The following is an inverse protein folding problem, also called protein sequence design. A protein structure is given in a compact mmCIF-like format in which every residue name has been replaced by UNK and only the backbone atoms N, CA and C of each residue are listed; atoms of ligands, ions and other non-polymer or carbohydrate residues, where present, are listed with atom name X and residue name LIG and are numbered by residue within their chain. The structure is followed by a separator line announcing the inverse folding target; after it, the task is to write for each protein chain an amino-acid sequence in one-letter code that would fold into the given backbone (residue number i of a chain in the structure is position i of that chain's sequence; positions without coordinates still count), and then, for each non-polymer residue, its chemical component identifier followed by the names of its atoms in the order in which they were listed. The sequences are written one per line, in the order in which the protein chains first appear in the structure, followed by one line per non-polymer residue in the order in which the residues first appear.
data_IF_586265068980
#
_entry.id   IF_586265068980
#
_cell.length_a   1.000
_cell.length_b   1.000
_cell.length_c   1.000
_cell.angle_alpha   90.00
_cell.angle_beta   90.00
_cell.angle_gamma   90.00
#
_symmetry.space_group_name_H-M   'P 1'
#
loop_
_entity.id
_entity.type
_entity.pdbx_description
1 polymer ?
#
# COMPACT_ATOMS: atom_id res chain seq x y z
N UNK A 1 7.26 23.05 -22.30
CA UNK A 1 5.97 23.28 -21.24
C UNK A 1 6.31 21.80 -20.86
N UNK A 2 6.86 21.27 -19.94
CA UNK A 2 8.18 20.21 -19.07
C UNK A 2 6.53 19.12 -18.58
N UNK A 3 5.76 17.94 -19.39
CA UNK A 3 5.34 17.10 -19.04
C UNK A 3 5.83 16.76 -17.59
N UNK A 4 5.06 16.94 -16.84
CA UNK A 4 5.49 16.31 -14.78
C UNK A 4 5.43 14.76 -15.01
N UNK A 5 6.42 14.25 -15.35
CA UNK A 5 6.27 12.62 -14.64
C UNK A 5 5.30 12.29 -13.51
N UNK A 6 4.57 11.65 -13.51
CA UNK A 6 4.04 10.70 -12.42
C UNK A 6 4.69 10.82 -11.53
N UNK A 7 4.46 11.12 -10.44
CA UNK A 7 5.12 10.84 -9.09
C UNK A 7 5.40 8.95 -8.53
N UNK A 8 4.14 8.39 -9.24
CA UNK A 8 3.85 6.96 -9.27
C UNK A 8 4.39 6.10 -9.97
N UNK A 9 4.94 5.44 -9.65
CA UNK A 9 5.43 4.24 -10.61
C UNK A 9 4.57 2.81 -10.53
N UNK A 10 4.43 1.90 -11.58
CA UNK A 10 3.15 0.93 -10.92
C UNK A 10 4.46 -0.19 -10.59
N UNK A 11 4.29 -1.08 -9.48
CA UNK A 11 5.22 -1.65 -8.82
C UNK A 11 5.60 -3.21 -9.55
N UNK A 12 4.75 -3.71 -10.22
CA UNK A 12 4.13 -4.76 -11.18
C UNK A 12 3.74 -5.66 -9.67
N UNK A 13 3.95 -5.41 -8.83
CA UNK A 13 3.17 -6.15 -7.65
C UNK A 13 1.42 -6.38 -7.71
N UNK A 14 1.33 -7.69 -7.55
CA UNK A 14 -0.01 -7.72 -7.83
C UNK A 14 -0.44 -8.34 -6.18
N UNK A 15 -1.84 -8.04 -5.78
CA UNK A 15 -2.32 -8.93 -4.27
C UNK A 15 -3.27 -9.38 -4.85
N UNK A 16 -4.00 -10.14 -4.29
CA UNK A 16 -4.88 -11.15 -4.33
C UNK A 16 -5.75 -11.49 -3.20
N UNK A 17 -6.91 -11.09 -2.94
CA UNK A 17 -7.48 -11.52 -1.14
C UNK A 17 -9.01 -11.61 -1.81
N UNK A 18 -9.46 -12.20 -0.49
CA UNK A 18 -11.16 -12.03 -0.58
C UNK A 18 -11.27 -10.70 0.60
N UNK A 19 -11.80 -10.01 0.24
CA UNK A 19 -12.64 -8.47 0.92
C UNK A 19 -12.82 -9.15 2.51
N UNK A 20 -12.31 -8.97 3.34
CA UNK A 20 -12.83 -9.13 5.04
C UNK A 20 -13.40 -7.90 5.31
N UNK A 21 -13.32 -6.65 4.69
CA UNK A 21 -14.25 -5.56 5.53
C UNK A 21 -14.30 -4.79 4.22
N UNK A 22 -15.62 -4.02 3.96
CA UNK A 22 -15.95 -3.58 3.05
C UNK A 22 -15.32 -1.56 2.99
N UNK A 23 -14.81 -1.28 3.12
CA UNK A 23 -13.76 0.00 3.17
C UNK A 23 -13.68 0.52 2.02
N UNK A 24 -13.30 -0.38 1.01
CA UNK A 24 -13.00 0.02 -0.30
C UNK A 24 -13.73 0.24 -1.50
N UNK A 25 -13.10 0.60 -2.39
CA UNK A 25 -13.96 0.77 -3.90
C UNK A 25 -12.97 0.25 -4.82
N UNK A 26 -13.34 0.25 -5.63
CA UNK A 26 -12.81 -0.48 -6.85
C UNK A 26 -12.83 0.63 -7.99
N UNK A 27 -11.08 0.86 -8.24
CA UNK A 27 -10.88 1.75 -8.98
C UNK A 27 -11.21 2.19 -10.36
N UNK A 28 -11.82 0.70 -10.92
CA UNK A 28 -12.23 0.99 -12.26
C UNK A 28 -13.28 1.10 -12.52
N UNK A 29 -14.13 1.00 -11.51
CA UNK A 29 -15.89 1.80 -11.60
C UNK A 29 -16.66 2.42 -10.35
N UNK A 30 -15.27 2.43 -9.38
CA UNK A 30 -15.97 3.35 -8.33
C UNK A 30 -16.83 2.67 -7.24
N UNK A 31 -17.48 1.22 -7.70
CA UNK A 31 -18.44 0.62 -6.96
C UNK A 31 -17.73 0.06 -5.60
N UNK A 32 -18.55 0.11 -4.54
CA UNK A 32 -17.76 -0.40 -3.19
C UNK A 32 -18.04 -2.22 -3.86
N UNK A 33 -16.06 -2.41 -2.91
CA UNK A 33 -16.01 -4.01 -3.03
C UNK A 33 -16.56 -5.14 -1.29
N UNK A 34 -18.07 -5.69 -2.20
CA UNK A 34 -18.50 -5.82 -0.77
C UNK A 34 -17.36 -7.36 -0.23
N UNK A 35 -18.04 -7.28 1.55
CA UNK A 35 -16.97 -8.79 1.95
C UNK A 35 -17.07 -10.20 1.77
N UNK A 36 -16.33 -10.57 1.59
CA UNK A 36 -16.42 -12.24 0.92
C UNK A 36 -16.36 -11.70 -0.72
N UNK A 37 -16.09 -10.82 -0.91
CA UNK A 37 -15.94 -11.16 -2.79
C UNK A 37 -14.35 -10.58 -2.74
N UNK A 38 -13.97 -11.47 -3.73
CA UNK A 38 -12.53 -11.24 -4.19
C UNK A 38 -12.22 -9.99 -5.02
N UNK A 39 -10.79 -9.35 -4.04
CA UNK A 39 -9.91 -7.94 -5.24
C UNK A 39 -8.90 -8.57 -5.41
N UNK A 40 -8.49 -7.18 -6.74
CA UNK A 40 -7.02 -7.32 -6.96
C UNK A 40 -6.71 -5.89 -6.76
N UNK A 41 -5.62 -5.83 -6.00
CA UNK A 41 -4.88 -4.57 -5.29
C UNK A 41 -3.81 -4.71 -6.65
N UNK A 42 -3.54 -3.42 -7.25
CA UNK A 42 -2.47 -3.40 -7.68
C UNK A 42 -1.73 -1.62 -7.12
N UNK A 43 -0.21 -2.43 -6.70
CA UNK A 43 0.75 -1.85 -6.28
C UNK A 43 1.48 -0.71 -6.65
N UNK A 44 1.51 0.63 -6.48
CA UNK A 44 1.93 1.72 -6.77
C UNK A 44 3.27 2.27 -6.04
N UNK A 45 4.30 2.66 -6.39
CA UNK A 45 5.42 3.23 -5.30
C UNK A 45 5.92 4.81 -5.87
N UNK A 46 5.43 5.66 -4.52
CA UNK A 46 6.01 7.30 -4.85
C UNK A 46 7.26 7.14 -5.44
N UNK A 47 8.20 8.45 -5.66
CA UNK A 47 9.26 8.58 -6.07
C UNK A 47 9.53 9.02 -3.94
N UNK A 48 8.84 9.59 -3.31
CA UNK A 48 8.82 9.41 -1.70
C UNK A 48 9.42 8.06 -1.05
N UNK A 49 8.53 7.10 -1.73
CA UNK A 49 8.84 5.80 -0.78
C UNK A 49 7.45 5.37 -0.24
N UNK A 50 6.10 6.22 -0.40
CA UNK A 50 5.20 5.61 -0.03
C UNK A 50 4.65 5.22 -0.87
N UNK A 51 3.76 3.95 -0.15
CA UNK A 51 3.01 3.22 -1.04
C UNK A 51 1.17 2.81 -1.10
N UNK A 52 1.09 3.17 -2.30
CA UNK A 52 -0.50 2.68 -2.85
C UNK A 52 -0.98 1.66 -3.28
N UNK A 53 -2.23 1.51 -2.72
CA UNK A 53 -2.97 -0.15 -3.61
C UNK A 53 -4.21 0.14 -4.08
N UNK A 54 -4.36 0.17 -5.37
CA UNK A 54 -5.37 0.50 -6.05
C UNK A 54 -6.24 -0.92 -5.93
N UNK A 55 -7.27 -1.12 -5.28
CA UNK A 55 -8.15 -2.22 -5.13
C UNK A 55 -8.86 -1.87 -6.42
N UNK A 56 -9.57 -3.36 -7.17
CA UNK A 56 -10.31 -4.04 -8.10
C UNK A 56 -11.08 -5.19 -7.62
N UNK A 57 -12.60 -4.96 -8.23
CA UNK A 57 -13.14 -5.92 -8.46
C UNK A 57 -11.90 -6.99 -9.74
N UNK A 58 -11.93 -8.20 -9.13
CA UNK A 58 -11.49 -9.03 -10.31
C UNK A 58 -12.12 -9.01 -11.66
N UNK A 59 -13.38 -8.68 -11.63
CA UNK A 59 -13.55 -8.32 -12.91
C UNK A 59 -13.28 -7.55 -13.57
N UNK A 60 -13.46 -6.08 -12.98
CA UNK A 60 -13.04 -4.71 -13.55
C UNK A 60 -11.78 -4.72 -13.94
N UNK A 61 -10.81 -5.78 -13.27
CA UNK A 61 -9.40 -5.64 -14.01
C UNK A 61 -8.92 -6.98 -14.68
N UNK A 62 -9.10 -6.70 -16.50
CA UNK A 62 -8.87 -8.05 -16.78
C UNK A 62 -7.04 -8.29 -17.26
N UNK A 63 -6.66 -7.64 -16.48
CA UNK A 63 -4.61 -7.91 -16.89
C UNK A 63 -4.10 -8.11 -15.66
N UNK A 64 -5.01 -8.61 -14.68
CA UNK A 64 -4.80 -10.03 -13.86
C UNK A 64 -4.61 -11.31 -14.46
N UNK A 65 -5.81 -11.59 -15.66
CA UNK A 65 -5.51 -13.17 -15.92
C UNK A 65 -4.33 -13.01 -16.61
N UNK A 66 -3.31 -12.26 -16.99
CA UNK A 66 -2.14 -12.58 -17.74
C UNK A 66 -1.13 -12.63 -16.60
N UNK A 67 -1.46 -12.63 -15.44
CA UNK A 67 -0.68 -12.91 -14.31
C UNK A 67 -0.19 -14.05 -13.43
N UNK A 68 1.04 -14.74 -13.60
CA UNK A 68 1.10 -16.22 -13.37
C UNK A 68 0.85 -16.09 -11.59
N UNK A 69 -0.09 -17.07 -11.23
CA UNK A 69 -0.35 -17.59 -9.38
C UNK A 69 0.84 -17.33 -8.46
N UNK A 70 2.24 -17.52 -9.29
CA UNK A 70 3.01 -17.27 -8.08
C UNK A 70 3.44 -16.14 -7.96
N UNK A 71 3.32 -15.15 -8.92
CA UNK A 71 3.36 -13.54 -8.82
C UNK A 71 2.22 -12.90 -8.63
N UNK A 72 1.57 -13.30 -7.62
CA UNK A 72 -0.07 -12.87 -6.65
C UNK A 72 0.01 -13.06 -5.92
N UNK A 73 0.52 -12.11 -5.04
CA UNK A 73 0.38 -12.39 -3.94
C UNK A 73 -0.72 -12.37 -2.69
N UNK A 74 -0.89 -13.32 -2.12
CA UNK A 74 -1.93 -13.67 -1.31
C UNK A 74 -2.84 -15.22 -2.18
N UNK A 75 -2.44 -15.60 -3.01
CA UNK A 75 -3.03 -16.15 -4.06
C UNK A 75 -3.48 -17.79 -2.91
N UNK A 76 -2.30 -18.24 -2.63
CA UNK A 76 -1.86 -19.48 -1.63
C UNK A 76 -3.12 -19.35 -0.20
N UNK A 77 -3.20 -18.13 0.31
CA UNK A 77 -3.47 -18.16 1.38
C UNK A 77 -5.04 -17.97 1.02
N UNK A 78 -5.91 -18.17 -0.27
CA UNK A 78 -7.21 -17.81 -0.46
C UNK A 78 -7.95 -19.51 -0.47
N UNK A 79 -8.62 -19.64 -0.33
CA UNK A 79 -9.78 -20.61 0.04
C UNK A 79 -10.28 -21.53 -1.41
N UNK A 80 -9.71 -23.11 -1.26
CA UNK A 80 -9.77 -23.49 -2.69
C UNK A 80 -11.14 -23.00 -3.29
N UNK A 81 -12.40 -22.45 -2.97
CA UNK A 81 -13.94 -21.93 -3.87
C UNK A 81 -13.28 -20.53 -4.30
N UNK A 82 -12.66 -19.76 -3.92
CA UNK A 82 -11.67 -18.37 -4.57
C UNK A 82 -11.18 -18.79 -5.17
N UNK A 83 -9.70 -20.04 -5.23
CA UNK A 83 -8.97 -20.20 -6.08
C UNK A 83 -9.69 -21.17 -7.23
N UNK A 84 -10.27 -21.84 -7.32
CA UNK A 84 -11.14 -22.49 -8.67
C UNK A 84 -11.68 -20.95 -9.25
N UNK A 85 -12.28 -19.89 -8.81
CA UNK A 85 -13.31 -19.15 -9.06
C UNK A 85 -12.35 -17.95 -9.76
N UNK A 86 -11.22 -17.86 -9.36
CA UNK A 86 -10.23 -16.96 -9.72
C UNK A 86 -9.82 -17.56 -11.37
N UNK A 87 -9.48 -19.04 -11.50
CA UNK A 87 -8.80 -20.08 -12.36
C UNK A 87 -9.96 -20.21 -13.46
N UNK A 88 -11.25 -20.25 -13.19
CA UNK A 88 -12.45 -20.34 -14.32
C UNK A 88 -12.45 -18.57 -14.65
N UNK A 89 -12.29 -17.59 -14.43
CA UNK A 89 -12.34 -16.78 -14.62
C UNK A 89 -11.29 -16.25 -15.65
N UNK A 90 -10.00 -16.72 -15.05
CA UNK A 90 -8.98 -16.40 -16.47
C UNK A 90 -8.82 -17.43 -17.39
N UNK A 91 -9.57 -18.13 -17.05
CA UNK A 91 -9.66 -19.26 -18.55
C UNK A 91 -10.94 -19.45 -19.36
N UNK A 92 -12.13 -18.53 -19.02
CA UNK A 92 -13.26 -17.49 -19.62
C UNK A 92 -12.49 -16.36 -20.59
N UNK A 93 -11.14 -15.88 -20.26
CA UNK A 93 -11.21 -14.22 -20.45
C UNK A 93 -9.71 -14.89 -21.51
N UNK A 94 -9.44 -16.52 -21.25
CA UNK A 94 -8.39 -16.31 -22.51
C UNK A 94 -8.58 -17.65 -23.27
N UNK A 95 -10.01 -17.82 -23.43
CA UNK A 95 -10.58 -18.45 -24.80
C UNK A 95 -10.75 -17.73 -25.97
N UNK A 96 -10.38 -18.14 -27.01
CA UNK A 96 -10.39 -17.48 -27.85
C UNK A 96 -11.81 -17.42 -28.78
N UNK A 97 -12.21 -16.37 -28.80
CA UNK A 97 -13.48 -15.76 -29.50
C UNK A 97 -13.60 -16.37 -30.76
N UNK A 98 -14.30 -17.62 -31.01
CA UNK A 98 -14.62 -17.78 -32.90
C UNK A 98 -15.56 -16.84 -32.85
N UNK A 99 -14.97 -16.15 -34.26
CA UNK A 99 -16.25 -15.13 -35.20
C UNK A 99 -17.38 -15.76 -35.88
N UNK A 100 -18.35 -15.95 -35.16
CA UNK A 100 -19.63 -16.07 -36.04
C UNK A 100 -20.40 -15.35 -36.59
N UNK A 101 -20.48 -15.43 -37.82
CA UNK A 101 -22.13 -15.00 -38.55
C UNK A 101 -22.05 -12.94 -38.70
N UNK A 102 -21.64 -12.44 -39.49
CA UNK A 102 -21.69 -11.46 -40.61
C UNK A 102 -23.06 -11.14 -40.90
N UNK A 103 -23.39 -9.11 -40.43
CA UNK A 103 -24.32 -9.01 -41.34
C UNK A 103 -23.64 -7.68 -41.87
N UNK A 104 -23.57 -7.35 -42.97
CA UNK A 104 -23.19 -6.13 -43.36
C UNK A 104 -24.45 -5.40 -44.22
N UNK A 105 -24.24 -4.51 -44.86
CA UNK A 105 -23.97 -3.25 -44.96
C UNK A 105 -24.40 -1.92 -44.23
N UNK A 106 -24.15 -0.47 -44.39
CA UNK A 106 -23.81 0.16 -45.70
C UNK A 106 -23.00 1.64 -45.53
N UNK A 107 -22.33 1.96 -46.06
CA UNK A 107 -21.28 3.09 -46.67
C UNK A 107 -21.82 4.11 -46.07
N UNK A 108 -21.37 5.55 -45.28
CA UNK A 108 -21.01 6.75 -45.89
C UNK A 108 -20.05 7.47 -45.55
N UNK A 109 -19.20 7.58 -45.90
CA UNK A 109 -17.98 9.33 -46.13
C UNK A 109 -17.12 9.51 -44.76
N UNK A 110 -15.99 9.85 -45.31
CA UNK A 110 -14.67 10.48 -44.92
C UNK A 110 -14.75 12.16 -45.49
N UNK A 111 -14.06 13.09 -45.25
CA UNK A 111 -12.87 13.43 -45.71
C UNK A 111 -12.11 13.98 -44.90
N UNK A 112 -10.71 13.36 -44.22
CA UNK A 112 -9.65 14.03 -44.94
C UNK A 112 -9.27 15.32 -44.95
N UNK A 113 -7.67 15.76 -44.69
CA UNK A 113 -6.53 14.93 -44.78
C UNK A 113 -5.70 15.89 -43.72
N UNK A 114 -4.35 15.13 -43.47
CA UNK A 114 -3.49 15.15 -44.30
C UNK A 114 -1.86 15.03 -43.59
N UNK A 115 -0.96 14.30 -43.80
CA UNK A 115 0.24 14.37 -43.10
C UNK A 115 1.37 14.83 -43.66
N UNK A 116 3.10 14.54 -43.49
CA UNK A 116 3.78 13.63 -43.24
C UNK A 116 5.12 13.12 -42.55
N UNK A 117 5.40 11.75 -42.65
CA UNK A 117 6.64 11.35 -42.76
C UNK A 117 7.34 11.08 -41.57
N UNK A 118 8.08 10.73 -40.86
CA UNK A 118 9.21 10.10 -41.32
C UNK A 118 10.11 9.04 -40.40
N UNK A 119 10.26 7.48 -41.10
CA UNK A 119 10.89 6.70 -40.33
C UNK A 119 12.20 6.58 -40.24
N UNK A 120 12.53 6.43 -38.74
CA UNK A 120 14.38 6.58 -38.52
C UNK A 120 14.42 5.40 -37.32
N UNK A 121 15.11 4.37 -38.58
CA UNK A 121 15.66 2.90 -37.91
C UNK A 121 17.04 3.50 -36.91
N UNK A 122 17.37 3.10 -36.15
CA UNK A 122 18.62 3.28 -35.07
C UNK A 122 18.52 1.59 -34.38
N UNK A 123 19.44 0.52 -35.08
CA UNK A 123 19.81 -0.33 -34.38
C UNK A 123 21.58 0.38 -33.33
N UNK A 124 21.37 -0.39 -32.17
CA UNK A 124 22.52 -0.37 -31.36
C UNK A 124 22.24 -1.55 -29.88
N UNK A 125 22.76 -2.63 -30.33
CA UNK A 125 23.42 -3.40 -29.51
C UNK A 125 23.91 -3.70 -28.77
N UNK A 126 23.59 -5.03 -28.27
CA UNK A 126 23.81 -6.16 -27.12
C UNK A 126 24.79 -5.77 -26.86
N UNK A 127 24.89 -6.20 -25.12
CA UNK A 127 26.06 -6.80 -24.28
C UNK A 127 25.85 -6.40 -22.96
N UNK A 128 26.51 -7.99 -22.29
CA UNK A 128 25.90 -8.36 -20.67
C UNK A 128 26.83 -7.71 -20.14
N UNK A 129 26.44 -7.97 -18.77
CA UNK A 129 27.38 -8.50 -17.57
C UNK A 129 27.43 -6.92 -16.80
N UNK A 130 26.64 -6.48 -16.00
CA UNK A 130 26.93 -5.86 -14.53
C UNK A 130 26.59 -7.26 -13.15
N UNK A 131 27.89 -7.35 -12.74
CA UNK A 131 28.64 -7.55 -11.44
C UNK A 131 28.16 -6.91 -10.70
N UNK A 132 27.35 -7.69 -9.37
CA UNK A 132 26.78 -6.92 -8.08
C UNK A 132 27.77 -6.25 -7.48
N UNK A 133 28.13 -5.16 -7.53
CA UNK A 133 29.03 -4.73 -6.32
C UNK A 133 28.38 -4.78 -4.93
N UNK A 134 29.34 -5.61 -4.35
CA UNK A 134 29.23 -5.65 -2.81
C UNK A 134 29.60 -4.15 -2.60
N UNK A 135 28.13 -3.36 -1.40
CA UNK A 135 28.64 -2.05 -1.29
C UNK A 135 29.67 -1.97 0.19
N UNK A 136 30.38 -1.13 -0.35
CA UNK A 136 31.26 -0.71 0.63
C UNK A 136 30.98 -0.05 1.74
N UNK A 137 31.57 -0.33 2.60
CA UNK A 137 31.23 -0.04 3.93
C UNK A 137 30.78 1.92 4.42
N UNK A 138 31.23 2.76 3.69
CA UNK A 138 31.19 4.10 3.27
C UNK A 138 29.61 4.32 2.67
N UNK A 139 29.21 3.57 2.06
CA UNK A 139 27.89 3.73 0.95
C UNK A 139 26.87 3.30 2.24
N UNK A 140 26.74 2.57 3.08
CA UNK A 140 26.14 2.35 4.16
C UNK A 140 26.00 3.26 5.43
N UNK A 141 27.22 4.12 5.59
CA UNK A 141 26.65 4.97 6.22
C UNK A 141 26.44 6.26 5.82
N UNK A 142 26.52 6.51 4.44
CA UNK A 142 26.13 7.14 3.34
C UNK A 142 24.60 7.79 3.85
N UNK A 143 24.12 6.40 3.70
CA UNK A 143 22.91 5.52 3.43
C UNK A 143 21.95 6.06 4.74
N UNK A 144 22.91 5.60 5.79
CA UNK A 144 22.09 5.83 7.07
C UNK A 144 22.56 7.26 7.58
N UNK A 145 22.88 7.97 7.34
CA UNK A 145 22.86 9.97 7.66
C UNK A 145 22.05 10.60 6.76
N UNK A 146 21.66 9.89 5.31
CA UNK A 146 20.49 10.08 4.52
C UNK A 146 19.41 10.17 5.01
N UNK A 147 19.37 8.91 5.54
CA UNK A 147 18.14 8.29 6.62
C UNK A 147 17.69 9.45 7.58
N UNK A 148 18.80 9.72 8.25
CA UNK A 148 18.40 10.67 9.70
C UNK A 148 18.10 11.69 9.07
N UNK A 149 18.78 12.09 8.60
CA UNK A 149 18.16 13.60 7.42
C UNK A 149 16.31 14.09 7.34
N UNK A 150 16.07 12.39 6.70
CA UNK A 150 14.79 12.86 6.12
C UNK A 150 13.96 12.37 7.51
N UNK A 151 14.41 11.37 8.63
CA UNK A 151 13.47 11.06 9.87
C UNK A 151 13.46 12.96 10.62
N UNK A 152 14.60 13.58 10.72
CA UNK A 152 14.23 14.91 11.08
C UNK A 152 13.87 15.82 10.49
N UNK A 153 13.96 15.90 9.02
CA UNK A 153 13.03 16.78 8.37
C UNK A 153 11.54 16.76 8.57
N UNK A 154 10.85 15.49 8.38
CA UNK A 154 9.74 14.54 8.67
C UNK A 154 9.37 15.35 9.83
N UNK A 155 10.20 15.05 11.43
CA UNK A 155 9.67 15.60 12.76
C UNK A 155 9.65 16.60 12.77
N UNK A 156 10.96 17.82 12.26
CA UNK A 156 10.34 19.14 11.99
C UNK A 156 9.23 19.53 11.49
N UNK A 157 8.39 18.84 10.10
CA UNK A 157 7.31 19.00 9.71
C UNK A 157 6.04 19.45 10.84
N UNK A 158 6.59 17.98 11.46
CA UNK A 158 5.26 17.39 12.17
C UNK A 158 5.37 18.67 13.42
N UNK A 159 6.33 18.88 13.79
CA UNK A 159 6.29 20.16 14.81
C UNK A 159 6.02 21.33 14.44
N UNK A 160 6.05 21.88 13.43
CA UNK A 160 5.62 22.85 12.66
C UNK A 160 3.79 22.27 12.46
N UNK A 161 3.58 21.25 12.06
CA UNK A 161 1.85 21.00 12.04
C UNK A 161 0.93 20.85 13.13
N UNK A 162 1.64 20.32 14.06
CA UNK A 162 1.24 20.20 15.75
C UNK A 162 1.18 21.62 16.23
N UNK A 163 2.29 22.60 16.19
CA UNK A 163 2.14 24.13 16.78
C UNK A 163 0.70 25.05 15.91
N UNK A 164 0.59 24.24 14.43
CA UNK A 164 -0.64 25.32 14.34
C UNK A 164 -1.77 24.50 14.53
N UNK A 165 -1.80 23.12 15.05
CA UNK A 165 -3.22 22.91 15.70
C UNK A 165 -2.87 23.08 17.07
N UNK A 166 -2.00 23.21 17.71
CA UNK A 166 -2.13 23.97 19.07
C UNK A 166 -2.82 25.38 18.51
N UNK A 167 -2.39 26.08 18.01
CA UNK A 167 -3.30 27.62 18.24
C UNK A 167 -5.05 27.87 17.97
N UNK A 168 -4.57 26.69 17.12
CA UNK A 168 -6.24 26.58 16.24
C UNK A 168 -6.99 25.79 17.11
N UNK A 169 -6.79 24.92 18.00
CA UNK A 169 -7.40 24.43 19.56
C UNK A 169 -7.78 25.19 20.68
N UNK A 170 -6.94 26.30 20.76
CA UNK A 170 -7.24 27.30 21.85
C UNK A 170 -8.67 28.02 21.29
N UNK A 171 -8.79 28.39 19.78
CA UNK A 171 -9.93 29.08 19.20
C UNK A 171 -10.90 28.63 18.73
N UNK A 172 -10.74 27.27 19.27
CA UNK A 172 -11.62 26.34 18.98
C UNK A 172 -12.57 26.11 20.38
N UNK A 173 -11.93 25.74 21.07
CA UNK A 173 -12.39 26.05 22.87
C UNK A 173 -13.09 27.17 23.33
N UNK A 174 -12.33 28.52 23.08
CA UNK A 174 -12.76 29.78 22.93
C UNK A 174 -14.30 29.85 21.98
N UNK A 175 -14.21 29.46 20.71
CA UNK A 175 -15.55 29.18 19.79
C UNK A 175 -16.72 28.56 20.34
N UNK A 176 -16.24 27.11 20.84
CA UNK A 176 -17.32 26.30 22.09
C UNK A 176 -18.02 27.09 22.70
N UNK A 177 -17.64 28.44 23.14
CA UNK A 177 -18.43 29.34 24.44
C UNK A 177 -18.82 30.38 24.21
N UNK A 178 -17.91 30.73 23.22
CA UNK A 178 -18.27 32.25 22.48
C UNK A 178 -19.50 32.42 22.03
N UNK A 179 -20.66 33.27 22.39
CA UNK A 179 -21.88 33.61 21.68
C UNK A 179 -21.68 34.70 20.74
N UNK A 180 -21.04 35.60 21.42
CA UNK A 180 -20.74 36.71 20.02
C UNK A 180 -20.49 36.78 18.31
N UNK A 181 -21.22 36.97 17.54
CA UNK A 181 -21.04 36.63 16.55
C UNK A 181 -19.89 37.87 15.79
N UNK A 182 -19.76 39.02 16.37
CA UNK A 182 -18.49 40.07 15.81
C UNK A 182 -17.19 39.59 16.37
N UNK A 183 -17.03 38.71 16.95
CA UNK A 183 -15.66 38.46 18.41
C UNK A 183 -14.47 38.52 17.35
N UNK A 184 -13.95 39.27 17.57
CA UNK A 184 -12.18 39.67 17.29
C UNK A 184 -11.23 38.76 17.89
N UNK A 185 -11.53 38.21 19.26
CA UNK A 185 -10.54 37.32 19.93
C UNK A 185 -9.91 36.23 19.19
N UNK A 186 -8.91 35.96 19.77
CA UNK A 186 -8.34 34.68 18.69
C UNK A 186 -7.39 35.12 17.10
N UNK A 187 -7.21 36.89 17.19
CA UNK A 187 -6.60 37.07 15.61
C UNK A 187 -7.90 36.60 14.80
N UNK A 188 -9.44 36.93 14.78
CA UNK A 188 -10.40 36.59 14.09
C UNK A 188 -10.86 34.64 13.55
N UNK A 189 -9.81 33.97 14.91
CA UNK A 189 -9.96 32.89 14.75
C UNK A 189 -10.72 31.98 14.84
N UNK A 190 -11.57 32.82 16.04
CA UNK A 190 -13.29 32.45 16.13
C UNK A 190 -14.08 32.20 15.16
N UNK A 191 -13.97 33.44 14.40
CA UNK A 191 -15.16 33.50 13.55
C UNK A 191 -14.81 32.38 12.86
N UNK A 192 -13.72 32.07 11.92
CA UNK A 192 -13.38 31.20 10.69
C UNK A 192 -13.93 29.74 11.33
N UNK A 193 -13.60 29.37 12.91
CA UNK A 193 -13.36 27.54 13.68
C UNK A 193 -14.90 27.84 13.97
N UNK A 194 -16.08 28.68 13.88
CA UNK A 194 -17.93 29.08 13.98
C UNK A 194 -17.71 28.35 12.54
N UNK A 195 -17.19 29.50 11.86
CA UNK A 195 -17.57 28.73 10.38
C UNK A 195 -17.87 27.33 9.98
N UNK A 196 -16.58 26.99 10.36
CA UNK A 196 -15.92 25.41 9.98
C UNK A 196 -16.60 24.40 10.56
N UNK A 197 -17.12 24.67 11.79
CA UNK A 197 -17.98 23.88 12.88
C UNK A 197 -18.97 23.64 11.48
N UNK A 198 -19.96 25.19 11.58
CA UNK A 198 -21.47 25.14 10.80
C UNK A 198 -21.44 24.62 9.71
N UNK A 199 -20.18 24.55 8.36
CA UNK A 199 -20.43 24.16 7.67
C UNK A 199 -20.27 22.34 7.21
N UNK A 200 -19.07 21.78 9.26
CA UNK A 200 -19.32 20.55 9.42
C UNK A 200 -20.55 19.99 9.18
N UNK A 201 -21.60 20.34 10.38
CA UNK A 201 -22.69 19.96 11.04
C UNK A 201 -23.85 19.88 9.67
N UNK A 202 -23.51 20.80 8.63
CA UNK A 202 -24.63 21.01 7.78
C UNK A 202 -24.44 19.64 6.54
N UNK A 203 -22.63 19.34 6.21
CA UNK A 203 -22.32 19.09 5.48
C UNK A 203 -21.90 17.60 5.85
N UNK A 204 -21.19 17.34 6.75
CA UNK A 204 -21.01 16.35 7.39
C UNK A 204 -22.34 15.63 7.76
N UNK A 205 -22.85 15.99 8.60
CA UNK A 205 -23.83 15.85 9.72
C UNK A 205 -25.36 14.40 8.82
N UNK A 206 -25.71 15.15 7.43
CA UNK A 206 -26.68 14.25 6.59
C UNK A 206 -25.85 13.09 6.01
N UNK A 207 -24.57 13.62 5.60
CA UNK A 207 -24.00 12.46 4.69
C UNK A 207 -22.95 11.14 5.68
N UNK A 208 -23.21 11.64 7.11
CA UNK A 208 -22.19 10.32 7.95
C UNK A 208 -22.64 9.01 7.50
N UNK A 209 -23.56 8.80 6.83
CA UNK A 209 -23.78 7.04 7.08
C UNK A 209 -23.19 6.77 5.52
N UNK A 210 -23.22 7.50 4.31
CA UNK A 210 -23.03 7.41 3.25
C UNK A 210 -21.50 7.95 2.60
N UNK A 211 -20.99 8.43 3.17
CA UNK A 211 -20.09 9.41 2.30
C UNK A 211 -18.34 9.63 3.63
N UNK A 212 -17.02 8.81 2.89
CA UNK A 212 -16.12 9.21 4.17
C UNK A 212 -16.09 10.96 4.21
N UNK A 213 -15.77 11.42 5.45
CA UNK A 213 -15.45 12.43 6.03
C UNK A 213 -14.32 13.20 4.87
N UNK A 214 -13.65 13.04 4.50
CA UNK A 214 -13.09 13.01 3.66
C UNK A 214 -13.24 13.44 1.86
N UNK A 215 -14.56 13.06 1.88
CA UNK A 215 -15.24 13.90 0.68
C UNK A 215 -15.45 15.53 0.31
N UNK A 216 -15.23 16.02 1.51
CA UNK A 216 -14.92 17.36 1.60
C UNK A 216 -13.92 17.56 2.61
N UNK A 217 -13.25 18.41 1.46
CA UNK A 217 -11.96 19.08 2.20
C UNK A 217 -12.01 19.74 3.07
N UNK A 218 -13.20 20.90 3.48
CA UNK A 218 -13.59 21.55 4.45
C UNK A 218 -13.24 20.52 5.87
N UNK A 219 -14.24 19.63 5.62
CA UNK A 219 -14.72 18.81 6.68
C UNK A 219 -13.46 17.93 7.19
N UNK A 220 -13.08 17.73 6.36
CA UNK A 220 -11.65 16.69 6.63
C UNK A 220 -10.85 17.61 7.43
N UNK A 221 -9.98 18.98 7.09
CA UNK A 221 -9.44 20.24 8.34
C UNK A 221 -10.25 20.48 9.81
N UNK A 222 -11.61 20.55 9.63
CA UNK A 222 -12.30 20.69 11.21
C UNK A 222 -12.36 19.29 11.85
N UNK A 223 -12.28 18.16 11.13
CA UNK A 223 -12.69 16.94 11.41
C UNK A 223 -10.73 16.63 12.21
N UNK A 224 -9.59 16.71 11.59
CA UNK A 224 -8.00 17.02 11.93
C UNK A 224 -7.86 17.66 13.55
N UNK A 225 -8.64 18.92 13.36
CA UNK A 225 -8.77 19.63 14.43
C UNK A 225 -9.54 19.18 15.84
N UNK A 226 -10.65 18.56 15.62
CA UNK A 226 -11.34 18.45 16.44
C UNK A 226 -10.77 16.72 17.27
N UNK A 227 -10.12 16.01 16.28
CA UNK A 227 -8.98 14.77 16.66
C UNK A 227 -8.32 15.60 17.73
N UNK A 228 -7.62 16.27 17.27
CA UNK A 228 -6.45 16.88 17.70
C UNK A 228 -6.57 17.20 19.50
N UNK A 229 -7.61 18.21 19.27
CA UNK A 229 -8.29 18.30 20.55
C UNK A 229 -8.83 17.23 21.07
N UNK A 230 -9.27 16.46 20.66
CA UNK A 230 -10.02 15.08 21.66
C UNK A 230 -8.39 14.33 22.49
N UNK A 231 -7.55 14.28 21.37
CA UNK A 231 -5.87 13.37 21.94
C UNK A 231 -5.54 14.37 23.11
N UNK A 232 -5.55 15.93 22.82
CA UNK A 232 -4.78 16.90 24.39
C UNK A 232 -6.09 17.40 25.16
N UNK A 233 -6.95 17.00 24.74
CA UNK A 233 -8.09 17.64 26.11
C UNK A 233 -7.89 16.85 27.37
N UNK A 234 -7.47 18.55 27.98
CA UNK A 234 -7.14 18.31 29.47
C UNK A 234 -8.73 17.50 30.43
N UNK A 235 -9.86 17.90 29.90
CA UNK A 235 -10.78 17.43 30.39
C UNK A 235 -10.65 15.57 31.02
N UNK A 236 -11.25 15.62 32.45
CA UNK A 236 -11.21 13.78 32.70
C UNK A 236 -11.51 13.11 32.49
N UNK A 237 -11.79 11.20 31.88
CA UNK A 237 -12.73 10.64 31.23
C UNK A 237 -13.75 10.60 32.08
N UNK A 238 -14.42 10.84 32.72
CA UNK A 238 -15.56 10.86 33.96
C UNK A 238 -16.21 12.45 33.58
N UNK A 239 -15.29 13.52 32.78
CA UNK A 239 -15.63 14.59 32.37
C UNK A 239 -16.34 14.95 31.39
N UNK A 240 -17.53 15.90 30.98
CA UNK A 240 -17.72 16.66 29.72
C UNK A 240 -16.78 17.94 29.54
N UNK A 241 -16.76 17.63 27.75
CA UNK A 241 -15.63 18.70 27.19
C UNK A 241 -16.91 19.73 26.92
N UNK A 242 -16.29 21.28 27.05
CA UNK A 242 -17.18 21.87 26.21
C UNK A 242 -17.14 22.01 24.71
N UNK A 243 -16.18 21.40 24.14
CA UNK A 243 -15.92 21.19 22.62
C UNK A 243 -17.27 20.25 21.77
N UNK A 244 -18.01 20.07 21.35
CA UNK A 244 -18.86 19.60 21.05
C UNK A 244 -18.23 18.63 19.69
N UNK A 245 -18.80 17.25 19.99
CA UNK A 245 -18.18 15.82 19.68
C UNK A 245 -17.16 15.56 20.51
N UNK A 246 -16.02 16.30 21.26
CA UNK A 246 -14.85 16.01 22.20
C UNK A 246 -15.30 14.58 22.70
N UNK A 247 -16.42 14.42 23.88
CA UNK A 247 -16.23 12.93 24.33
C UNK A 247 -16.32 12.13 23.62
N UNK A 248 -17.56 12.13 22.62
CA UNK A 248 -17.36 11.24 21.86
C UNK A 248 -15.98 10.55 20.51
N UNK A 249 -15.39 11.80 20.54
CA UNK A 249 -14.12 11.18 19.63
C UNK A 249 -13.15 10.85 20.78
N UNK A 250 -13.00 11.16 22.04
CA UNK A 250 -12.18 10.77 22.65
C UNK A 250 -12.45 9.15 23.25
N UNK A 251 -13.70 8.89 23.30
CA UNK A 251 -14.06 7.43 23.99
C UNK A 251 -13.58 6.48 22.35
N UNK A 252 -14.00 6.90 21.67
CA UNK A 252 -13.70 6.44 20.02
C UNK A 252 -12.25 6.11 19.72
N UNK A 253 -11.50 7.11 19.92
CA UNK A 253 -9.85 6.76 19.94
C UNK A 253 -9.28 6.12 21.23
N UNK A 254 -9.85 6.04 22.00
CA UNK A 254 -9.62 5.21 23.18
C UNK A 254 -9.97 3.88 22.93
N UNK A 255 -11.36 3.59 22.78
CA UNK A 255 -11.68 2.22 21.99
C UNK A 255 -10.59 1.45 20.60
N UNK A 256 -10.44 2.74 19.49
CA UNK A 256 -9.28 2.40 18.53
C UNK A 256 -7.60 1.70 18.91
N UNK A 257 -7.22 2.43 20.16
CA UNK A 257 -6.05 2.60 20.32
C UNK A 257 -5.81 1.17 21.49
N UNK A 258 -7.16 0.66 22.33
CA UNK A 258 -7.16 -0.77 22.41
C UNK A 258 -7.60 -1.96 21.80
N UNK A 259 -7.76 -1.54 20.98
CA UNK A 259 -7.69 -2.53 19.84
C UNK A 259 -6.49 -3.58 19.21
N UNK A 260 -5.87 -1.60 18.74
CA UNK A 260 -4.63 -1.58 18.56
C UNK A 260 -3.41 -2.01 19.22
N UNK A 261 -3.47 -2.21 20.22
CA UNK A 261 -3.06 -2.37 21.35
C UNK A 261 -2.65 -4.19 21.63
N UNK A 262 -4.06 -4.74 21.55
CA UNK A 262 -4.78 -6.26 21.48
C UNK A 262 -4.24 -6.59 20.12
N UNK A 263 -4.18 -6.28 19.52
CA UNK A 263 -3.72 -6.40 17.60
C UNK A 263 -2.14 -6.82 17.81
N UNK A 264 -1.39 -6.21 18.49
CA UNK A 264 -0.14 -5.64 18.69
C UNK A 264 0.28 -6.73 19.44
N UNK A 265 -0.52 -6.73 20.35
CA UNK A 265 -0.12 -7.89 21.40
C UNK A 265 -0.14 -9.60 21.04
N UNK A 266 -1.30 -9.55 19.88
CA UNK A 266 -1.54 -10.82 19.79
C UNK A 266 -0.91 -11.33 18.94
N UNK A 267 0.05 -10.18 17.56
CA UNK A 267 1.17 -10.27 16.80
C UNK A 267 2.31 -10.61 17.88
N UNK A 268 2.84 -9.84 18.74
CA UNK A 268 3.82 -10.38 19.59
C UNK A 268 3.80 -11.64 19.77
N UNK A 269 2.46 -12.15 20.22
CA UNK A 269 2.37 -13.36 20.97
C UNK A 269 2.34 -14.80 19.91
N UNK A 270 1.73 -14.12 18.85
CA UNK A 270 2.23 -15.24 17.57
C UNK A 270 3.30 -15.37 17.25
N UNK A 271 4.25 -14.31 16.49
CA UNK A 271 5.76 -14.24 16.70
C UNK A 271 6.14 -14.98 17.92
N UNK A 272 6.04 -14.91 18.81
CA UNK A 272 6.88 -15.60 19.99
C UNK A 272 6.47 -16.86 19.71
N UNK A 273 5.24 -17.54 19.59
CA UNK A 273 5.40 -18.85 19.29
C UNK A 273 5.97 -19.44 18.24
N UNK A 274 5.69 -18.79 17.17
CA UNK A 274 6.57 -19.05 16.05
C UNK A 274 8.16 -19.68 16.27
N UNK A 275 8.37 -18.35 17.14
CA UNK A 275 9.91 -18.47 17.35
C UNK A 275 10.09 -20.00 18.40
N UNK A 276 9.04 -19.91 18.83
CA UNK A 276 9.57 -21.23 20.24
C UNK A 276 8.95 -22.77 19.10
N UNK A 277 8.08 -22.76 17.99
CA UNK A 277 7.22 -23.54 17.38
C UNK A 277 8.90 -24.03 16.91
N UNK A 278 9.62 -23.95 16.39
CA UNK A 278 11.17 -24.25 15.91
C UNK A 278 12.07 -23.59 16.34
N UNK A 279 12.68 -24.57 17.89
CA UNK A 279 13.84 -24.30 18.10
C UNK A 279 14.89 -23.87 17.60
N UNK A 280 15.51 -22.66 17.99
CA UNK A 280 17.01 -22.25 17.37
C UNK A 280 18.00 -23.79 17.46
N UNK A 281 17.99 -24.13 18.24
CA UNK A 281 19.18 -25.65 18.27
C UNK A 281 18.63 -26.61 16.75
N UNK A 282 17.11 -26.79 16.38
CA UNK A 282 16.62 -27.79 15.25
C UNK A 282 17.14 -27.09 14.23
N UNK A 283 17.11 -25.52 14.16
CA UNK A 283 17.26 -24.87 12.26
C UNK A 283 19.03 -24.66 12.66
N UNK A 284 19.77 -25.08 13.42
CA UNK A 284 21.13 -24.99 13.52
C UNK A 284 21.41 -26.56 13.37
N UNK A 285 21.11 -27.84 13.70
CA UNK A 285 21.25 -28.83 13.28
C UNK A 285 21.02 -29.24 12.05
N UNK A 286 19.89 -28.51 11.18
CA UNK A 286 19.30 -28.74 10.53
C UNK A 286 20.76 -27.96 9.25
N UNK A 287 21.37 -26.80 9.01
CA UNK A 287 21.80 -26.11 8.71
C UNK A 287 23.37 -27.36 8.71
N UNK A 288 23.47 -27.88 9.81
CA UNK A 288 24.81 -28.16 9.67
C UNK A 288 24.89 -29.89 9.21
N UNK A 289 23.69 -30.44 9.24
CA UNK A 289 23.54 -31.63 8.48
C UNK A 289 23.11 -31.41 7.17
N UNK A 290 22.94 -29.97 6.55
CA UNK A 290 22.56 -29.65 5.47
C UNK A 290 24.07 -29.28 4.48
N UNK A 291 25.36 -29.03 5.83
CA UNK A 291 26.47 -28.49 5.11
C UNK A 291 26.92 -29.79 5.01
N UNK A 292 26.96 -31.01 5.86
CA UNK A 292 27.46 -32.04 5.85
C UNK A 292 27.56 -32.85 4.47
N UNK A 293 25.99 -32.73 4.31
CA UNK A 293 25.60 -33.67 3.06
C UNK A 293 26.34 -32.59 2.06
N UNK A 294 26.37 -31.52 1.55
CA UNK A 294 27.19 -30.33 0.77
C UNK A 294 28.59 -31.02 0.58
N UNK A 295 29.16 -31.21 1.49
CA UNK A 295 30.90 -31.41 1.64
C UNK A 295 30.98 -33.39 1.60
N UNK A 296 30.25 -33.96 1.14
CA UNK A 296 29.97 -34.97 0.89
C UNK A 296 29.85 -35.56 -0.38
N UNK A 297 28.77 -34.73 -0.92
CA UNK A 297 28.31 -34.69 -2.17
C UNK A 297 29.84 -33.76 -3.10
N UNK A 298 30.56 -33.07 -2.71
CA UNK A 298 31.89 -32.51 -3.09
C UNK A 298 32.80 -33.67 -2.91
N UNK A 299 33.25 -34.47 -1.99
CA UNK A 299 34.06 -35.36 -1.99
C UNK A 299 34.15 -36.27 -2.87
N UNK A 300 32.83 -36.91 -3.61
CA UNK A 300 32.10 -37.74 -4.17
C UNK A 300 32.73 -37.22 -6.02
N UNK A 301 32.42 -36.47 -6.02
CA UNK A 301 32.33 -35.55 -7.46
C UNK A 301 34.37 -35.00 -7.59
N UNK A 302 35.23 -35.25 -6.37
CA UNK A 302 36.00 -35.08 -6.54
C UNK A 302 36.81 -36.51 -6.76
N UNK A 303 36.57 -37.68 -6.16
CA UNK A 303 36.88 -39.04 -6.28
C UNK A 303 36.77 -39.43 -7.80
N UNK A 304 35.19 -39.07 -7.91
CA UNK A 304 34.67 -39.85 -9.84
C UNK A 304 35.55 -38.47 -10.63
N UNK A 305 36.25 -37.48 -10.72
CA UNK A 305 36.92 -36.81 -10.99
C UNK A 305 38.45 -37.30 -11.18
N UNK A 306 39.02 -37.35 -10.18
CA UNK A 306 40.15 -38.71 -9.71
C UNK A 306 40.17 -39.78 -10.48
N UNK A 307 39.17 -40.37 -10.43
CA UNK A 307 38.59 -42.05 -10.99
C UNK A 307 38.49 -41.44 -12.71
N UNK A 308 38.27 -40.53 -13.22
CA UNK A 308 38.52 -40.77 -14.63
C UNK A 308 39.81 -39.56 -15.00
N UNK A 309 40.58 -39.31 -14.44
CA UNK A 309 41.75 -38.91 -14.55
C UNK A 309 43.27 -39.53 -14.88
N UNK A 310 42.95 -41.00 -14.06
CA UNK A 310 43.86 -42.52 -14.32
C UNK A 310 43.53 -42.36 -15.99
N UNK A 311 44.88 -42.06 -16.52
CA UNK A 311 44.82 -42.28 -18.12
C UNK A 311 45.83 -43.60 -17.66
N UNK A 312 44.93 -44.82 -18.69
CA UNK A 312 45.55 -45.80 -19.65
C UNK A 312 46.64 -46.10 -19.45
N UNK A 313 47.58 -46.00 -18.92
CA UNK A 313 49.01 -45.88 -19.43
C UNK A 313 49.96 -47.61 -19.36
N UNK A 314 48.37 -49.00 -19.20
CA UNK A 314 49.18 -50.18 -18.88
C UNK A 314 48.88 -50.81 -20.52
N UNK A 315 48.80 -50.13 -21.47
CA UNK A 315 48.89 -51.14 -22.94
C UNK A 315 49.86 -50.02 -24.16
N UNK A 316 51.33 -50.61 -24.12
CA UNK A 316 51.74 -50.52 -25.44
C UNK A 316 52.72 -51.18 -24.99
N UNK A 317 52.63 -52.62 -25.34
CA UNK A 317 53.90 -53.53 -25.74
C UNK A 317 54.01 -53.93 -27.56
#
# INVERSE_FOLDING_TARGET
MTTIASPWTKDGTYIIECTRRDHSCCRSCDDKIDVGRLRVGVVYQHKNGYVCINWHHVECYPEVCYVPERNLEGYWELDVAHQEMLQRWKTDQTSPVSPTSAVTPVITEMPAATAPVEAVRVRHSTSPAALARVPCPADAHASARAREVIVMAAMSQQSSHEEKFRVYNDALLHAATCRDPQCTQEQNRCRKVKASIDHFVRCYGPRRKISPIESCAACGKIWQLLCYHAKTCPTPPSGHCVVSQCDYLREKIARKQARDQSELQQARDSLKSKLEEWPVQRRIAQVEADRLQVLQIIAEIRAQKAARQQPQMMSIG
#
